data_IF_056693537435
#
_entry.id   IF_056693537435
#
_cell.length_a   1.000
_cell.length_b   1.000
_cell.length_c   1.000
_cell.angle_alpha   90.00
_cell.angle_beta   90.00
_cell.angle_gamma   90.00
#
_symmetry.space_group_name_H-M   'P 1'
#
loop_
_entity.id
_entity.type
_entity.pdbx_description
1 polymer ?
#
# COMPACT_ATOMS: atom_id res chain seq x y z
N UNK A 1 -76.27 -15.99 -26.82
CA UNK A 1 -75.41 -16.49 -25.86
C UNK A 1 -73.90 -15.63 -25.60
N UNK A 2 -73.92 -14.49 -25.08
CA UNK A 2 -72.55 -13.77 -24.57
C UNK A 2 -72.05 -13.50 -23.49
N UNK A 3 -71.52 -14.02 -22.48
CA UNK A 3 -71.44 -13.64 -21.15
C UNK A 3 -70.48 -12.68 -21.36
N UNK A 4 -70.78 -11.66 -20.79
CA UNK A 4 -69.51 -10.41 -20.52
C UNK A 4 -69.11 -10.74 -19.30
N UNK A 5 -68.04 -11.51 -19.16
CA UNK A 5 -67.12 -11.26 -18.18
C UNK A 5 -66.90 -10.15 -17.96
N UNK A 6 -67.45 -9.57 -16.76
CA UNK A 6 -67.00 -8.83 -15.89
C UNK A 6 -65.97 -8.95 -15.63
N UNK A 7 -64.49 -8.17 -15.89
CA UNK A 7 -63.31 -8.22 -15.28
C UNK A 7 -63.33 -7.45 -13.59
N UNK A 8 -64.30 -7.79 -12.14
CA UNK A 8 -63.60 -7.10 -11.75
C UNK A 8 -62.04 -6.13 -11.40
N UNK A 9 -61.94 -4.89 -11.50
CA UNK A 9 -60.93 -4.60 -11.04
C UNK A 9 -60.81 -4.15 -9.62
N UNK A 10 -60.01 -5.29 -9.81
CA UNK A 10 -59.34 -6.06 -7.99
C UNK A 10 -58.59 -4.74 -7.63
N UNK A 11 -59.46 -3.34 -6.90
CA UNK A 11 -58.72 -1.86 -6.11
C UNK A 11 -57.43 -2.50 -5.40
N UNK A 12 -56.42 -2.03 -5.31
CA UNK A 12 -55.15 -1.90 -4.42
C UNK A 12 -55.67 -1.49 -3.62
N UNK A 13 -55.26 -2.33 -2.16
CA UNK A 13 -56.01 -1.84 -0.79
C UNK A 13 -54.64 -1.01 -0.51
N UNK A 14 -55.37 0.10 0.47
CA UNK A 14 -54.40 1.08 0.99
C UNK A 14 -52.93 0.37 2.14
N UNK A 15 -53.11 -1.10 2.30
CA UNK A 15 -51.73 -1.94 3.01
C UNK A 15 -51.31 -2.32 1.77
N UNK A 16 -51.45 -2.99 0.86
CA UNK A 16 -50.56 -2.74 -0.43
C UNK A 16 -49.93 -2.22 -0.29
N UNK A 17 -50.53 -0.56 -0.77
CA UNK A 17 -49.31 0.41 -1.26
C UNK A 17 -48.44 0.45 0.25
N UNK A 18 -48.69 0.97 1.13
CA UNK A 18 -48.08 1.11 2.09
C UNK A 18 -46.77 0.19 2.51
N UNK A 19 -47.16 -0.93 2.01
CA UNK A 19 -45.99 -2.28 2.10
C UNK A 19 -45.61 -2.32 0.75
N UNK A 20 -45.84 -1.37 -0.39
CA UNK A 20 -45.10 -1.89 -1.45
C UNK A 20 -44.06 -0.25 -1.10
N UNK A 21 -44.76 0.69 -0.51
CA UNK A 21 -43.60 2.25 -0.12
C UNK A 21 -42.45 1.50 0.70
N UNK A 22 -42.67 0.96 1.63
CA UNK A 22 -41.76 0.82 3.01
C UNK A 22 -40.99 -0.47 2.34
N UNK A 23 -41.34 -2.01 1.22
CA UNK A 23 -40.12 -2.45 1.02
C UNK A 23 -39.08 -1.16 -0.42
N UNK A 24 -39.79 -0.27 -0.43
CA UNK A 24 -39.05 0.63 -1.71
C UNK A 24 -38.60 1.69 -0.77
N UNK A 25 -38.63 2.12 0.12
CA UNK A 25 -38.01 3.05 1.08
C UNK A 25 -36.49 2.13 1.55
N UNK A 26 -37.15 0.67 2.67
CA UNK A 26 -35.62 0.09 2.50
C UNK A 26 -34.90 -0.26 1.42
N UNK A 27 -35.65 -0.89 -0.33
CA UNK A 27 -34.80 -0.97 -1.01
C UNK A 27 -33.59 0.28 -1.29
N UNK A 28 -34.27 1.37 -1.42
CA UNK A 28 -33.44 2.92 -1.48
C UNK A 28 -32.42 2.72 -0.23
N UNK A 29 -32.81 2.70 1.15
CA UNK A 29 -31.48 3.18 1.92
C UNK A 29 -30.59 1.31 2.12
N UNK A 30 -31.10 0.46 1.75
CA UNK A 30 -29.82 -0.58 1.59
C UNK A 30 -29.15 -0.04 0.56
N UNK A 31 -29.54 0.51 -0.85
CA UNK A 31 -28.53 1.09 -2.43
C UNK A 31 -27.90 1.83 -1.62
N UNK A 32 -28.19 3.09 -0.76
CA UNK A 32 -27.37 3.88 -0.43
C UNK A 32 -26.46 3.61 0.17
N UNK A 33 -26.24 2.51 1.54
CA UNK A 33 -25.45 1.70 2.03
C UNK A 33 -24.25 0.91 1.28
N UNK A 34 -25.05 0.45 0.30
CA UNK A 34 -24.07 -0.32 -0.46
C UNK A 34 -22.99 0.47 -1.32
N UNK A 35 -23.69 1.90 -1.74
CA UNK A 35 -22.79 2.29 -2.76
C UNK A 35 -21.62 3.58 -1.49
N UNK A 36 -21.96 3.88 -0.34
CA UNK A 36 -21.19 4.42 0.30
C UNK A 36 -20.01 3.72 0.90
N UNK A 37 -20.64 2.10 1.23
CA UNK A 37 -19.58 0.93 1.55
C UNK A 37 -17.96 0.52 0.40
N UNK A 38 -19.14 0.64 -0.79
CA UNK A 38 -18.29 0.33 -1.73
C UNK A 38 -16.91 1.60 -2.25
N UNK A 39 -17.61 2.79 -2.12
CA UNK A 39 -16.67 4.36 -1.97
C UNK A 39 -15.63 4.06 -1.45
N UNK A 40 -16.27 3.83 -0.03
CA UNK A 40 -15.48 3.48 0.86
C UNK A 40 -14.19 2.39 1.22
N UNK A 41 -14.48 1.17 0.38
CA UNK A 41 -13.36 0.42 -0.04
C UNK A 41 -12.55 0.89 -1.22
N UNK A 42 -13.24 1.32 -2.27
CA UNK A 42 -11.94 1.80 -3.49
C UNK A 42 -11.25 2.95 -2.77
N UNK A 43 -11.64 4.24 -1.90
CA UNK A 43 -10.77 4.78 -2.02
C UNK A 43 -9.59 4.08 -1.00
N UNK A 44 -9.81 3.26 -0.13
CA UNK A 44 -8.61 1.83 0.63
C UNK A 44 -7.85 1.40 -0.46
N UNK A 45 -8.75 0.97 -1.17
CA UNK A 45 -7.82 -0.12 -2.26
C UNK A 45 -7.03 1.11 -3.09
N UNK A 46 -7.29 2.19 -3.35
CA UNK A 46 -6.74 3.29 -4.37
C UNK A 46 -5.32 3.37 -3.63
N UNK A 47 -5.63 4.08 -1.82
CA UNK A 47 -4.64 4.55 -1.12
C UNK A 47 -3.64 3.27 -0.94
N UNK A 48 -3.81 1.90 -0.76
CA UNK A 48 -3.15 0.81 -0.82
C UNK A 48 -2.23 0.65 -1.76
N UNK A 49 -2.71 0.99 -3.13
CA UNK A 49 -2.02 0.58 -4.22
C UNK A 49 -0.97 1.43 -4.32
N UNK A 50 -1.45 3.13 -3.91
CA UNK A 50 -0.14 4.02 -4.26
C UNK A 50 0.86 4.17 -3.18
N UNK A 51 0.55 3.70 -2.38
CA UNK A 51 2.02 2.64 -1.45
C UNK A 51 2.56 2.27 -1.53
N UNK A 52 2.57 1.20 -2.57
CA UNK A 52 3.04 -0.07 -3.05
C UNK A 52 3.72 0.44 -3.82
N UNK A 53 3.12 1.63 -4.89
CA UNK A 53 4.07 1.91 -6.68
C UNK A 53 4.58 3.20 -5.98
N UNK A 54 4.49 3.70 -4.82
CA UNK A 54 5.83 4.22 -4.11
C UNK A 54 6.72 3.46 -3.51
N UNK A 55 6.38 2.16 -2.65
CA UNK A 55 7.61 1.25 -2.02
C UNK A 55 8.44 0.82 -3.44
N UNK A 56 7.66 0.56 -4.47
CA UNK A 56 8.11 -0.08 -5.77
C UNK A 56 9.13 0.39 -6.32
N UNK A 57 8.79 1.85 -6.69
CA UNK A 57 9.63 3.11 -7.60
C UNK A 57 10.74 3.46 -6.66
N UNK A 58 10.64 3.88 -5.21
CA UNK A 58 11.74 3.77 -4.14
C UNK A 58 12.66 2.23 -4.30
N UNK A 59 12.34 1.05 -3.70
CA UNK A 59 12.97 0.23 -3.95
C UNK A 59 13.68 -0.11 -5.53
N UNK A 60 12.81 0.60 -6.54
CA UNK A 60 13.56 0.13 -8.15
C UNK A 60 14.99 1.23 -7.92
N UNK A 61 14.64 2.31 -7.26
CA UNK A 61 16.01 3.18 -7.52
C UNK A 61 17.14 2.62 -6.55
N UNK A 62 16.80 2.05 -5.95
CA UNK A 62 17.91 1.47 -5.23
C UNK A 62 18.80 0.18 -5.73
N UNK A 63 17.61 -0.68 -6.41
CA UNK A 63 18.36 -1.81 -7.52
C UNK A 63 18.70 -1.27 -8.23
N UNK A 64 18.16 -0.21 -9.36
CA UNK A 64 19.13 0.64 -10.42
C UNK A 64 20.72 0.91 -10.18
N UNK A 65 20.62 1.35 -9.03
CA UNK A 65 22.16 1.76 -8.31
C UNK A 65 23.08 0.05 -8.18
N UNK A 66 22.40 -1.01 -8.14
CA UNK A 66 22.95 -2.25 -7.81
C UNK A 66 24.44 -2.50 -6.94
N UNK A 67 24.93 -3.24 -6.85
CA UNK A 67 25.32 -3.60 -5.16
C UNK A 67 27.00 -3.23 -5.98
N UNK A 68 27.94 -2.98 -5.49
CA UNK A 68 29.20 -2.71 -5.58
C UNK A 68 30.15 -4.29 -5.68
N UNK A 69 31.01 -4.57 -6.40
CA UNK A 69 31.89 -5.60 -6.22
C UNK A 69 32.82 -5.74 -5.23
N UNK A 70 33.80 -4.77 -5.13
CA UNK A 70 35.08 -4.67 -4.20
C UNK A 70 34.91 -2.88 -3.33
N UNK A 71 34.68 -2.91 -2.48
CA UNK A 71 34.07 -4.16 -1.44
C UNK A 71 32.82 -4.80 -1.58
N UNK A 72 31.92 -5.09 -0.91
CA UNK A 72 30.69 -5.55 -1.76
C UNK A 72 30.19 -4.55 -1.33
N UNK A 73 29.02 -4.45 -1.99
CA UNK A 73 27.55 -3.57 -1.63
C UNK A 73 27.95 -2.13 -1.25
N UNK A 74 29.39 -1.82 -0.75
CA UNK A 74 29.50 -0.88 0.08
C UNK A 74 28.51 1.25 -0.85
N UNK A 75 28.04 0.81 -1.81
CA UNK A 75 27.99 1.57 -2.71
C UNK A 75 26.18 1.87 -2.00
N UNK A 76 25.59 0.39 -1.02
CA UNK A 76 24.31 1.05 -0.79
C UNK A 76 24.26 1.67 0.97
N UNK A 77 25.43 1.41 1.33
CA UNK A 77 25.48 2.05 2.69
C UNK A 77 25.11 3.30 2.89
N UNK A 78 24.59 3.67 4.38
CA UNK A 78 24.14 5.35 4.25
C UNK A 78 22.87 5.39 3.28
N UNK A 79 22.34 4.55 2.88
CA UNK A 79 20.70 4.70 1.81
C UNK A 79 19.86 4.42 3.01
N UNK A 80 20.28 4.11 4.66
CA UNK A 80 19.08 4.36 5.60
C UNK A 80 18.66 5.84 5.54
N UNK A 81 17.30 5.77 5.50
CA UNK A 81 16.77 6.99 5.50
C UNK A 81 15.13 6.81 5.92
N UNK A 82 14.57 7.95 6.73
CA UNK A 82 13.11 8.25 6.17
C UNK A 82 13.10 9.72 5.85
N UNK A 83 12.07 9.39 4.90
CA UNK A 83 11.48 10.28 3.55
C UNK A 83 9.91 10.64 3.46
N UNK A 84 9.38 12.19 3.39
CA UNK A 84 7.97 12.55 3.35
C UNK A 84 7.72 12.16 2.18
N UNK A 85 6.67 11.54 1.64
CA UNK A 85 6.31 11.88 0.29
C UNK A 85 4.69 12.22 -0.13
N UNK A 86 4.42 13.28 -0.76
CA UNK A 86 2.94 13.31 -0.97
C UNK A 86 2.67 13.16 -2.03
N UNK A 87 1.11 12.63 -2.45
CA UNK A 87 0.81 12.11 -3.73
C UNK A 87 -0.49 12.97 -3.77
N UNK A 88 -0.72 13.73 -4.67
CA UNK A 88 -2.07 14.25 -4.98
C UNK A 88 -2.98 13.56 -5.70
N UNK A 89 -4.28 13.28 -5.40
CA UNK A 89 -5.30 13.01 -6.33
C UNK A 89 -5.01 12.90 -7.76
N UNK A 90 -4.40 13.88 -8.25
CA UNK A 90 -3.68 13.32 -9.51
C UNK A 90 -2.74 12.23 -10.23
N UNK A 91 -2.21 11.55 -8.61
CA UNK A 91 -1.56 10.50 -8.98
C UNK A 91 -0.13 11.31 -8.51
N UNK A 92 0.52 12.87 -8.52
CA UNK A 92 1.50 13.27 -8.57
C UNK A 92 2.26 13.11 -7.30
N UNK A 93 3.83 12.42 -7.56
CA UNK A 93 4.44 12.08 -6.17
C UNK A 93 5.33 13.31 -6.07
N UNK A 94 5.46 13.59 -4.39
CA UNK A 94 5.87 15.26 -4.37
C UNK A 94 7.05 14.93 -2.79
N UNK A 95 8.33 15.54 -2.97
CA UNK A 95 9.16 15.72 -1.56
C UNK A 95 8.36 17.01 -0.78
N UNK A 96 7.83 17.31 -0.99
CA UNK A 96 7.72 18.53 -0.30
C UNK A 96 5.59 18.81 -0.97
N UNK A 97 4.86 19.16 0.52
CA UNK A 97 3.94 19.48 0.89
C UNK A 97 2.74 20.65 -0.37
N UNK A 98 1.99 20.36 -1.08
CA UNK A 98 1.81 21.29 -2.12
C UNK A 98 1.46 22.38 -1.21
N UNK A 99 1.98 23.87 -1.56
CA UNK A 99 1.53 24.69 -1.04
C UNK A 99 -0.07 25.63 -1.26
N UNK A 100 -0.49 25.07 -2.05
CA UNK A 100 -1.88 25.44 -2.33
C UNK A 100 -2.64 24.81 -1.47
N UNK A 101 -3.75 25.39 -0.76
CA UNK A 101 -4.53 24.57 -0.07
C UNK A 101 -5.64 24.01 -0.14
N UNK A 102 -5.98 24.35 -1.84
CA UNK A 102 -6.47 23.52 -2.46
C UNK A 102 -6.62 22.48 -3.05
N UNK A 103 -5.18 21.87 -3.11
CA UNK A 103 -4.46 20.88 -3.71
C UNK A 103 -4.93 19.89 -2.54
N UNK A 104 -5.88 18.50 -2.13
CA UNK A 104 -5.78 17.84 -1.89
C UNK A 104 -4.34 17.09 -2.03
N UNK A 105 -3.30 16.61 -1.28
CA UNK A 105 -2.43 15.55 -1.30
C UNK A 105 -2.18 14.83 0.59
N UNK A 106 -1.89 13.47 -0.06
CA UNK A 106 -1.41 12.71 1.23
C UNK A 106 -0.38 12.50 1.20
N UNK A 107 -0.15 12.30 2.30
CA UNK A 107 1.25 12.36 3.29
C UNK A 107 1.70 11.10 3.52
N UNK A 108 3.14 10.44 3.11
CA UNK A 108 3.44 9.05 3.31
C UNK A 108 4.24 8.89 4.01
N UNK A 109 5.07 7.56 4.85
CA UNK A 109 5.98 8.36 5.37
C UNK A 109 7.58 7.14 4.54
N UNK A 110 8.08 7.31 3.95
CA UNK A 110 9.26 6.30 3.66
C UNK A 110 10.07 6.05 4.19
N UNK A 111 10.37 4.59 4.70
CA UNK A 111 11.48 4.28 5.36
C UNK A 111 12.14 3.36 4.68
N UNK A 112 13.23 3.83 4.35
CA UNK A 112 14.31 2.84 3.45
C UNK A 112 15.35 2.13 4.89
N UNK A 113 15.66 1.11 4.32
CA UNK A 113 16.27 -0.07 5.53
C UNK A 113 17.06 -0.60 4.93
N UNK A 114 18.78 -0.86 4.77
CA UNK A 114 19.40 -1.74 4.16
C UNK A 114 20.42 -1.66 4.93
N UNK A 115 20.27 -3.35 5.31
CA UNK A 115 21.46 -3.84 6.01
C UNK A 115 22.51 -5.09 5.60
N UNK A 116 23.80 -4.79 5.00
CA UNK A 116 24.75 -4.73 4.84
C UNK A 116 25.89 -5.58 5.59
N UNK A 117 25.61 -7.26 5.60
CA UNK A 117 26.28 -7.83 6.75
C UNK A 117 27.76 -7.90 6.70
N UNK A 118 28.36 -7.90 5.60
CA UNK A 118 29.63 -7.30 5.66
C UNK A 118 30.07 -5.86 6.25
N UNK A 119 29.12 -5.06 6.48
CA UNK A 119 29.55 -3.71 7.34
C UNK A 119 29.05 -3.78 8.67
N UNK A 120 29.47 -4.00 9.58
CA UNK A 120 28.17 -4.59 10.86
C UNK A 120 27.68 -2.82 12.14
N UNK A 121 28.14 -2.21 11.30
CA UNK A 121 27.43 -0.51 11.05
C UNK A 121 26.28 -0.17 10.35
N UNK A 122 26.09 -1.05 9.43
CA UNK A 122 24.68 -1.49 9.16
C UNK A 122 23.68 -1.71 9.73
N UNK A 123 23.18 -2.64 10.30
CA UNK A 123 22.88 -3.99 10.99
C UNK A 123 21.86 -3.25 12.39
N UNK A 124 21.33 -3.32 12.39
CA UNK A 124 20.25 -3.11 13.11
C UNK A 124 20.54 -3.08 14.83
N UNK A 125 20.77 -2.00 15.54
CA UNK A 125 21.26 -2.11 17.11
C UNK A 125 20.99 -4.04 17.96
N UNK A 126 21.63 -4.50 18.62
CA UNK A 126 20.97 -5.95 19.03
C UNK A 126 21.02 -6.96 18.23
N UNK A 127 20.47 -6.56 17.05
CA UNK A 127 20.75 -8.56 15.30
C UNK A 127 22.25 -8.66 15.62
N UNK A 128 22.07 -9.66 15.71
CA UNK A 128 23.39 -10.88 15.24
C UNK A 128 23.36 -11.15 14.02
N UNK A 129 24.71 -10.91 13.22
CA UNK A 129 24.42 -11.20 11.94
C UNK A 129 24.90 -12.95 11.87
N UNK A 130 23.90 -13.79 11.81
CA UNK A 130 23.67 -14.89 11.73
C UNK A 130 25.00 -15.86 10.69
N UNK A 131 25.34 -16.74 11.82
CA UNK A 131 26.51 -17.38 10.71
C UNK A 131 26.88 -17.82 9.34
N UNK A 132 25.22 -18.16 8.42
CA UNK A 132 25.15 -18.26 7.08
C UNK A 132 25.02 -17.59 6.39
N UNK A 133 25.10 -15.82 7.28
CA UNK A 133 25.42 -14.81 6.22
C UNK A 133 26.56 -14.32 5.65
N UNK A 134 27.97 -15.36 6.86
CA UNK A 134 29.39 -14.92 6.60
C UNK A 134 30.06 -16.10 6.34
N UNK A 135 29.04 -16.69 5.27
CA UNK A 135 29.41 -18.25 4.77
C UNK A 135 29.53 -17.54 3.20
N UNK A 136 30.56 -18.19 2.64
CA UNK A 136 31.11 -18.35 1.47
C UNK A 136 29.72 -18.52 0.39
N UNK A 137 29.49 -17.62 -0.52
CA UNK A 137 28.39 -17.68 -1.21
C UNK A 137 28.45 -18.86 -2.33
N UNK A 138 29.41 -18.93 -3.00
CA UNK A 138 30.03 -19.64 -3.50
C UNK A 138 31.03 -20.51 -2.79
N UNK A 139 31.09 -21.99 -3.25
CA UNK A 139 31.25 -23.35 -2.10
C UNK A 139 32.81 -22.91 -2.89
N UNK A 140 33.63 -22.71 -2.00
CA UNK A 140 35.34 -23.13 -2.49
C UNK A 140 36.12 -21.40 -2.64
N UNK A 141 35.25 -20.30 -2.86
CA UNK A 141 35.21 -19.05 -3.68
C UNK A 141 36.05 -18.31 -2.17
N UNK A 142 36.41 -18.03 -2.21
CA UNK A 142 37.20 -16.75 -0.78
C UNK A 142 36.35 -15.42 -1.16
N UNK A 143 35.78 -14.67 -0.12
CA UNK A 143 35.72 -13.36 -0.39
C UNK A 143 33.98 -13.46 -0.78
N UNK A 144 33.24 -14.58 -1.41
CA UNK A 144 31.57 -14.23 -1.05
C UNK A 144 31.01 -14.35 -0.28
N UNK A 145 31.43 -14.37 0.88
CA UNK A 145 30.63 -13.88 2.05
C UNK A 145 30.22 -12.84 2.92
N UNK A 146 29.36 -12.15 2.70
CA UNK A 146 28.48 -10.92 3.15
C UNK A 146 28.67 -10.07 2.01
N UNK A 147 28.33 -10.64 1.07
CA UNK A 147 27.93 -9.96 -0.41
C UNK A 147 26.88 -9.76 -0.86
N UNK A 148 25.90 -10.04 0.42
CA UNK A 148 23.92 -9.53 0.15
C UNK A 148 23.58 -9.17 1.18
N UNK A 149 23.57 -7.79 0.38
CA UNK A 149 22.54 -6.61 0.60
C UNK A 149 21.29 -6.87 0.61
N UNK A 150 21.16 -6.64 2.15
CA UNK A 150 18.92 -6.72 2.75
C UNK A 150 18.54 -5.18 1.85
N UNK A 151 17.53 -4.97 1.63
CA UNK A 151 16.84 -3.82 1.60
C UNK A 151 15.74 -3.89 1.41
N UNK A 152 15.14 -3.19 2.54
CA UNK A 152 13.75 -3.05 3.06
C UNK A 152 13.41 -1.58 2.76
N UNK A 153 12.12 -1.50 1.88
CA UNK A 153 11.19 -0.20 1.76
C UNK A 153 9.89 -0.56 2.87
N UNK A 154 9.56 0.28 3.50
CA UNK A 154 8.23 0.46 4.68
C UNK A 154 7.64 1.99 4.19
N UNK A 155 6.54 1.48 3.42
CA UNK A 155 5.71 3.17 3.11
C UNK A 155 4.44 2.72 3.85
N UNK A 156 4.03 4.35 5.04
CA UNK A 156 3.24 4.31 6.06
C UNK A 156 2.41 5.53 6.06
N UNK A 157 0.88 5.43 6.24
CA UNK A 157 0.08 6.55 6.22
C UNK A 157 -0.89 6.48 7.03
N UNK A 158 -1.27 7.56 7.74
CA UNK A 158 -2.35 7.51 8.76
C UNK A 158 -3.73 7.73 7.59
N UNK A 159 -4.82 7.01 8.00
CA UNK A 159 -6.09 6.78 7.52
C UNK A 159 -7.12 8.08 8.09
N UNK A 160 -7.64 8.54 7.53
CA UNK A 160 -8.39 9.87 8.09
C UNK A 160 -9.63 9.32 9.72
N UNK A 161 -9.83 8.52 9.58
CA UNK A 161 -10.71 7.30 10.19
C UNK A 161 -10.35 6.16 11.01
N UNK A 162 -8.81 6.15 11.39
CA UNK A 162 -8.22 4.90 11.79
C UNK A 162 -7.50 5.36 12.55
N UNK A 163 -7.04 5.33 14.20
CA UNK A 163 -5.84 5.76 14.93
C UNK A 163 -4.63 4.57 14.64
N UNK A 164 -4.92 3.55 13.60
CA UNK A 164 -3.78 3.03 13.52
C UNK A 164 -3.06 3.47 12.24
N UNK A 165 -1.43 3.23 12.13
CA UNK A 165 -0.98 3.33 10.99
C UNK A 165 -1.02 2.06 9.60
N UNK A 166 -1.59 2.34 9.05
CA UNK A 166 -1.20 1.55 7.44
C UNK A 166 0.36 1.69 6.84
N UNK A 167 0.43 0.29 6.60
CA UNK A 167 1.55 0.00 6.02
C UNK A 167 2.02 -0.69 4.82
N UNK A 168 2.67 -0.98 4.20
CA UNK A 168 3.21 -1.58 3.23
C UNK A 168 4.55 -1.45 3.01
N UNK A 169 5.34 -3.04 3.19
CA UNK A 169 6.64 -3.31 3.20
C UNK A 169 6.73 -4.02 2.16
N UNK A 170 8.29 -3.75 1.05
CA UNK A 170 8.60 -4.53 0.10
C UNK A 170 9.97 -4.88 0.60
N UNK A 171 10.62 -5.90 0.08
CA UNK A 171 12.06 -6.46 0.74
C UNK A 171 12.86 -7.08 -0.22
N UNK A 172 13.80 -6.36 -0.51
CA UNK A 172 14.83 -7.13 -1.77
C UNK A 172 16.25 -7.51 -1.04
N UNK A 173 16.51 -8.87 -1.70
CA UNK A 173 17.87 -8.93 -1.36
C UNK A 173 18.89 -8.80 -2.81
N UNK A 174 20.35 -8.10 -2.55
CA UNK A 174 20.98 -7.73 -3.87
C UNK A 174 22.36 -8.19 -3.54
N UNK A 175 23.25 -8.81 -4.92
CA UNK A 175 24.61 -9.18 -4.96
C UNK A 175 25.66 -8.55 -5.99
N UNK A 176 26.37 -8.50 -5.79
CA UNK A 176 27.22 -7.62 -6.56
C UNK A 176 27.00 -8.56 -7.96
#
# INVERSE_FOLDING_TARGET
MTSQQKRQSRGVTLLEVVVAMAVLMLGIATAMLVVTQTSYANRRSLTATQAQLIAEQALENITQMGCSLDPPCINLVGLDGTFTVFQTTAGETRNVAPADPDVVAREFEVVVDVDVPSQPATIEPGSIVPANLTRNLVVGEPDTAGNIAHVRVTVSWREQERSDRQVVMLQTRMAP
#
